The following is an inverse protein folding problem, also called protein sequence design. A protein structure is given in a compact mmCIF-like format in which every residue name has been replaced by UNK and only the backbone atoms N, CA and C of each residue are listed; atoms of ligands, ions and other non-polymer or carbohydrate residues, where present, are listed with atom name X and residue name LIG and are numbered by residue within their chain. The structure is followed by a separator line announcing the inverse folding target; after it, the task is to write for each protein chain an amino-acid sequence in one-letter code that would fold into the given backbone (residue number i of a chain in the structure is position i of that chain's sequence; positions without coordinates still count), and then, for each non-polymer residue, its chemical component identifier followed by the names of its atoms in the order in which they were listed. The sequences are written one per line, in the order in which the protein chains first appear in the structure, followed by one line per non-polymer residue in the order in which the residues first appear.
data_IF_414097543812
#
_entry.id   IF_414097543812
#
_cell.length_a   1.000
_cell.length_b   1.000
_cell.length_c   1.000
_cell.angle_alpha   90.00
_cell.angle_beta   90.00
_cell.angle_gamma   90.00
#
_symmetry.space_group_name_H-M   'P 1'
#
loop_
_entity.id
_entity.type
_entity.pdbx_description
1 polymer ?
#
# COMPACT_ATOMS: atom_id res chain seq x y z
N UNK A 1 17.02 -77.11 -35.56
CA UNK A 1 17.21 -77.39 -37.25
C UNK A 1 15.71 -76.37 -37.63
N UNK A 2 16.23 -76.26 -38.89
CA UNK A 2 15.52 -75.40 -40.03
C UNK A 2 13.79 -75.75 -40.45
N UNK A 3 12.76 -75.27 -41.09
CA UNK A 3 12.83 -74.02 -41.53
C UNK A 3 11.84 -73.03 -42.06
N UNK A 4 12.37 -71.80 -42.80
CA UNK A 4 11.79 -71.06 -43.14
C UNK A 4 10.78 -71.69 -44.22
N UNK A 5 9.54 -70.92 -44.90
CA UNK A 5 9.20 -70.71 -46.47
C UNK A 5 8.63 -69.67 -46.52
N UNK A 6 8.85 -68.70 -47.93
CA UNK A 6 8.74 -67.72 -48.80
C UNK A 6 7.63 -67.40 -49.22
N UNK A 7 6.98 -65.99 -49.59
CA UNK A 7 6.51 -65.69 -50.51
C UNK A 7 5.08 -65.83 -50.63
N UNK A 8 3.59 -65.31 -51.32
CA UNK A 8 4.09 -64.10 -52.21
C UNK A 8 2.78 -63.10 -51.92
N UNK A 9 3.20 -61.91 -52.94
CA UNK A 9 2.03 -60.84 -52.66
C UNK A 9 1.00 -61.22 -53.67
N UNK A 10 -0.07 -60.48 -54.02
CA UNK A 10 -1.00 -59.23 -53.65
C UNK A 10 -2.37 -58.99 -54.35
N UNK A 11 -2.96 -58.31 -53.59
CA UNK A 11 -4.27 -57.49 -54.39
C UNK A 11 -5.21 -56.87 -53.63
N UNK A 12 -5.46 -55.58 -53.57
CA UNK A 12 -6.11 -54.80 -52.56
C UNK A 12 -7.90 -54.78 -53.13
N UNK A 13 -8.37 -54.34 -51.80
CA UNK A 13 -10.02 -54.13 -52.16
C UNK A 13 -10.21 -52.84 -51.10
N UNK A 14 -10.97 -52.14 -52.04
CA UNK A 14 -11.51 -50.51 -50.89
C UNK A 14 -12.60 -51.15 -50.05
N UNK A 15 -12.77 -50.33 -48.98
CA UNK A 15 -13.97 -49.44 -48.51
C UNK A 15 -14.21 -49.02 -47.26
N UNK A 16 -14.59 -47.40 -47.45
CA UNK A 16 -14.81 -46.96 -46.04
C UNK A 16 -14.56 -46.21 -45.19
N UNK A 17 -13.49 -45.21 -45.49
CA UNK A 17 -13.58 -43.88 -44.62
C UNK A 17 -14.31 -43.28 -43.57
N UNK A 18 -14.30 -43.18 -42.59
CA UNK A 18 -15.54 -42.96 -41.56
C UNK A 18 -15.32 -41.69 -40.88
N UNK A 19 -14.66 -40.33 -41.64
CA UNK A 19 -14.85 -39.07 -40.90
C UNK A 19 -15.66 -39.03 -39.84
N UNK A 20 -15.32 -38.81 -38.29
CA UNK A 20 -15.95 -38.53 -37.09
C UNK A 20 -15.57 -37.03 -37.41
N UNK A 21 -17.05 -36.45 -37.64
CA UNK A 21 -16.63 -34.75 -37.45
C UNK A 21 -16.53 -34.44 -35.92
N UNK A 22 -15.62 -33.70 -35.73
CA UNK A 22 -14.79 -33.28 -34.15
C UNK A 22 -15.59 -32.20 -33.91
N UNK A 23 -16.95 -31.76 -33.67
CA UNK A 23 -17.60 -30.58 -33.33
C UNK A 23 -16.17 -29.73 -32.25
N UNK A 24 -16.09 -28.69 -33.38
CA UNK A 24 -15.06 -27.37 -32.44
C UNK A 24 -16.20 -26.54 -31.68
N UNK A 25 -16.01 -26.67 -30.60
CA UNK A 25 -16.59 -25.61 -29.37
C UNK A 25 -16.35 -24.39 -29.00
N UNK A 26 -17.22 -23.13 -29.13
CA UNK A 26 -16.77 -21.81 -29.50
C UNK A 26 -15.96 -20.63 -28.68
N UNK A 27 -14.77 -20.43 -29.30
CA UNK A 27 -13.54 -19.32 -28.83
C UNK A 27 -14.31 -18.63 -27.75
N UNK A 28 -14.47 -18.90 -26.83
CA UNK A 28 -14.84 -17.29 -26.03
C UNK A 28 -14.03 -16.49 -26.41
N UNK A 29 -14.31 -15.31 -26.60
CA UNK A 29 -13.98 -13.76 -26.92
C UNK A 29 -13.50 -13.39 -25.25
N UNK A 30 -12.42 -12.85 -25.49
CA UNK A 30 -11.77 -12.26 -24.33
C UNK A 30 -12.97 -10.83 -23.62
N UNK A 31 -13.36 -11.11 -22.36
CA UNK A 31 -13.91 -10.56 -21.46
C UNK A 31 -12.81 -9.14 -21.36
N UNK A 32 -12.99 -7.70 -21.98
CA UNK A 32 -12.89 -6.94 -21.12
C UNK A 32 -12.54 -6.73 -20.06
N UNK A 33 -11.14 -6.31 -19.35
CA UNK A 33 -11.14 -6.28 -18.61
C UNK A 33 -11.87 -5.32 -17.65
N UNK A 34 -12.30 -5.18 -16.22
CA UNK A 34 -13.13 -4.52 -15.94
C UNK A 34 -11.88 -3.01 -15.95
N UNK A 35 -12.30 -2.08 -15.28
CA UNK A 35 -11.58 -0.63 -15.35
C UNK A 35 -10.86 -1.07 -14.05
N UNK A 36 -9.66 -0.82 -13.63
CA UNK A 36 -9.36 -0.99 -12.11
C UNK A 36 -10.25 -0.29 -11.07
N UNK A 37 -10.84 -0.97 -9.65
CA UNK A 37 -11.28 -0.41 -8.67
C UNK A 37 -10.57 0.43 -8.73
N UNK A 38 -11.50 1.64 -8.30
CA UNK A 38 -10.18 2.88 -7.17
C UNK A 38 -9.86 2.30 -6.27
N UNK A 39 -8.29 2.60 -5.98
CA UNK A 39 -7.81 2.26 -4.88
C UNK A 39 -8.51 2.08 -3.91
N UNK A 40 -8.79 0.88 -2.93
CA UNK A 40 -9.53 1.08 -1.56
C UNK A 40 -8.38 2.04 -0.74
N UNK A 41 -9.68 3.01 -0.40
CA UNK A 41 -9.14 4.03 0.85
C UNK A 41 -8.52 3.10 1.71
N UNK A 42 -7.48 3.96 2.88
CA UNK A 42 -6.51 2.67 3.31
C UNK A 42 -5.65 3.97 4.75
N UNK A 43 -5.40 3.36 5.43
CA UNK A 43 -4.90 4.27 6.82
C UNK A 43 -3.51 3.25 6.93
N UNK A 44 -2.63 4.52 7.22
CA UNK A 44 -0.91 3.50 7.16
C UNK A 44 -0.44 3.88 8.40
N UNK A 45 0.22 3.09 9.25
CA UNK A 45 1.18 3.46 10.50
C UNK A 45 2.62 3.63 9.68
N UNK A 46 3.38 4.10 10.50
CA UNK A 46 4.69 4.90 10.32
C UNK A 46 5.50 5.35 11.78
N UNK A 47 6.07 4.77 11.04
CA UNK A 47 7.43 4.93 12.60
C UNK A 47 8.14 6.47 12.22
N UNK A 48 8.15 6.78 13.49
CA UNK A 48 8.73 8.20 13.76
C UNK A 48 9.48 8.38 15.21
N UNK A 49 10.33 8.77 15.30
CA UNK A 49 11.46 9.40 16.30
C UNK A 49 10.80 10.90 16.80
N UNK A 50 11.13 10.90 18.19
CA UNK A 50 10.87 12.03 18.72
C UNK A 50 10.85 13.29 18.65
N UNK A 51 12.00 13.90 17.75
CA UNK A 51 12.15 15.07 17.58
C UNK A 51 11.54 15.39 16.32
N UNK A 52 11.28 14.55 15.00
CA UNK A 52 10.54 14.68 13.89
C UNK A 52 9.00 14.45 14.10
N UNK A 53 8.45 14.43 15.49
CA UNK A 53 7.25 13.60 15.24
C UNK A 53 6.64 15.51 16.32
N UNK A 54 7.84 16.03 16.87
CA UNK A 54 7.64 17.40 17.39
C UNK A 54 7.38 18.55 16.09
N UNK A 55 7.96 17.85 15.06
CA UNK A 55 7.70 19.14 13.92
C UNK A 55 6.24 18.79 13.42
N UNK A 56 5.80 17.90 13.40
CA UNK A 56 4.66 17.77 12.99
C UNK A 56 3.39 18.36 13.87
N UNK A 57 3.53 17.94 15.13
CA UNK A 57 3.10 18.29 16.12
C UNK A 57 2.92 20.19 16.37
N UNK A 58 3.79 20.42 16.36
CA UNK A 58 4.20 22.19 16.23
C UNK A 58 3.70 22.86 14.57
N UNK A 59 3.26 21.94 13.76
CA UNK A 59 3.15 22.43 12.48
C UNK A 59 4.22 23.13 11.33
N UNK A 60 5.60 22.68 11.96
CA UNK A 60 7.01 23.19 11.45
C UNK A 60 6.82 22.72 10.02
N UNK A 61 6.54 20.92 10.34
CA UNK A 61 6.74 20.34 9.00
C UNK A 61 5.32 20.01 8.34
N UNK A 62 5.19 20.39 7.33
CA UNK A 62 3.45 20.26 7.17
C UNK A 62 3.35 19.52 5.68
N UNK A 63 4.25 18.53 5.08
CA UNK A 63 4.44 17.31 4.65
C UNK A 63 5.29 16.31 5.18
N UNK A 64 4.51 15.07 5.05
CA UNK A 64 5.59 13.85 5.36
C UNK A 64 6.08 13.45 3.66
N UNK A 65 7.37 12.99 3.52
CA UNK A 65 8.01 12.51 2.62
C UNK A 65 8.23 11.38 2.42
N UNK A 66 8.02 10.75 1.43
CA UNK A 66 8.11 9.42 1.41
C UNK A 66 9.11 9.19 0.00
N UNK A 67 9.46 7.71 -0.33
CA UNK A 67 10.39 6.66 -1.13
C UNK A 67 9.44 6.33 -2.55
N UNK A 68 8.00 5.81 -1.71
CA UNK A 68 7.06 5.06 -1.87
C UNK A 68 5.36 5.81 -2.23
N UNK A 69 5.23 5.58 -3.15
CA UNK A 69 3.55 5.66 -2.90
C UNK A 69 2.45 4.83 -2.16
N UNK A 70 1.99 5.46 -1.44
CA UNK A 70 0.35 4.89 -0.61
C UNK A 70 -0.76 5.28 -1.37
N UNK A 71 -0.89 5.25 -2.57
CA UNK A 71 -2.43 5.37 -3.19
C UNK A 71 -3.53 4.91 -2.29
N UNK A 72 -4.09 6.30 -2.30
CA UNK A 72 -5.57 5.82 -1.37
C UNK A 72 -5.05 6.35 -0.34
N UNK A 73 -4.03 6.72 0.35
CA UNK A 73 -4.28 6.81 1.99
C UNK A 73 -5.17 8.23 2.37
N UNK A 74 -5.89 7.60 3.43
CA UNK A 74 -6.70 8.79 4.13
C UNK A 74 -5.23 9.79 5.54
N UNK A 75 -5.16 8.88 5.80
CA UNK A 75 -5.15 8.55 7.30
C UNK A 75 -3.00 8.02 7.40
N UNK A 76 -2.23 9.14 8.23
CA UNK A 76 -0.86 7.98 8.97
C UNK A 76 -1.28 8.26 10.26
N UNK A 77 -0.74 7.18 11.17
CA UNK A 77 -0.93 7.17 12.19
C UNK A 77 0.23 6.54 12.82
N UNK A 78 1.33 7.61 13.19
CA UNK A 78 2.56 8.29 13.95
C UNK A 78 2.72 7.28 14.96
N UNK A 79 3.04 6.19 14.86
CA UNK A 79 4.21 5.23 16.10
C UNK A 79 5.51 5.85 16.31
N UNK A 80 5.41 6.88 17.57
CA UNK A 80 6.81 6.73 17.80
C UNK A 80 7.58 6.10 18.39
N UNK A 81 8.69 6.06 18.00
CA UNK A 81 9.73 5.07 18.70
C UNK A 81 10.09 5.39 20.01
N UNK A 82 10.95 4.38 20.05
CA UNK A 82 11.81 4.40 21.91
C UNK A 82 11.97 6.09 22.35
N UNK A 83 11.36 6.58 23.21
CA UNK A 83 11.29 6.21 24.84
C UNK A 83 9.45 5.63 24.80
N UNK A 84 8.83 6.36 23.94
CA UNK A 84 6.93 5.46 23.54
C UNK A 84 6.57 4.49 23.12
N UNK A 85 7.26 4.09 22.37
CA UNK A 85 6.88 2.59 21.67
C UNK A 85 5.33 2.79 21.30
N UNK A 86 4.33 3.46 21.27
CA UNK A 86 3.36 3.37 21.29
C UNK A 86 2.67 4.38 19.56
N UNK A 87 1.21 4.26 18.76
CA UNK A 87 0.96 5.20 18.23
C UNK A 87 0.50 6.51 19.26
N UNK A 88 1.02 7.60 18.66
CA UNK A 88 0.42 8.75 19.54
C UNK A 88 -0.25 9.78 19.13
N UNK A 89 0.08 9.57 17.56
CA UNK A 89 -0.99 10.83 16.84
C UNK A 89 -1.69 9.85 15.67
N UNK A 90 -2.72 10.92 14.73
CA UNK A 90 -3.24 10.17 13.76
C UNK A 90 -3.54 11.60 13.21
N UNK A 91 -3.34 11.93 11.48
CA UNK A 91 -2.92 12.60 10.73
C UNK A 91 -3.67 11.99 9.35
N UNK A 92 -4.74 12.93 8.96
CA UNK A 92 -5.78 12.97 7.78
C UNK A 92 -4.47 13.71 7.23
N UNK A 93 -4.52 13.04 5.79
CA UNK A 93 -3.74 13.55 4.84
C UNK A 93 -3.95 13.47 3.32
N UNK A 94 -3.72 14.39 2.40
CA UNK A 94 -4.26 14.18 1.10
C UNK A 94 -3.13 12.99 0.13
N UNK A 95 -3.81 12.79 -0.99
CA UNK A 95 -2.94 12.37 -2.06
C UNK A 95 -1.45 12.77 -2.13
N UNK A 96 -0.32 12.23 -2.60
CA UNK A 96 0.77 12.22 -2.68
C UNK A 96 0.77 13.50 -3.88
N UNK A 97 1.20 14.90 -3.88
CA UNK A 97 1.63 15.50 -4.58
C UNK A 97 3.31 14.87 -5.28
N UNK A 98 3.70 15.24 -6.61
CA UNK A 98 5.34 14.42 -6.46
C UNK A 98 6.13 15.20 -7.15
N UNK A 99 6.81 14.85 -7.68
CA UNK A 99 7.88 15.86 -8.40
C UNK A 99 8.21 15.47 -9.77
N UNK A 100 6.97 15.30 -10.16
CA UNK A 100 7.02 15.75 -11.71
C UNK A 100 7.04 17.19 -12.31
N UNK A 101 7.65 17.39 -13.27
CA UNK A 101 7.30 18.41 -14.05
C UNK A 101 6.55 19.40 -14.17
N UNK A 102 5.09 18.36 -14.58
CA UNK A 102 3.78 19.17 -14.45
C UNK A 102 3.30 19.47 -13.28
N UNK A 103 3.60 18.50 -12.44
CA UNK A 103 3.15 18.81 -10.36
C UNK A 103 3.28 20.77 -10.21
N UNK A 104 2.08 21.17 -9.61
CA UNK A 104 1.93 22.28 -9.14
C UNK A 104 3.14 21.66 -7.31
N UNK A 105 4.33 22.79 -7.41
CA UNK A 105 5.11 22.71 -6.46
C UNK A 105 4.45 23.25 -5.35
N UNK A 106 5.45 22.65 -3.94
CA UNK A 106 4.99 22.78 -2.71
C UNK A 106 4.36 24.14 -2.46
N UNK A 107 3.57 24.36 -1.51
CA UNK A 107 3.65 25.56 -0.64
C UNK A 107 5.35 25.65 0.25
N UNK A 108 5.72 26.58 0.32
CA UNK A 108 7.01 26.98 0.93
C UNK A 108 6.60 26.76 2.27
N UNK A 109 5.62 26.82 3.15
CA UNK A 109 4.98 27.10 4.27
C UNK A 109 5.29 26.09 5.59
N UNK A 110 6.24 25.00 4.89
CA UNK A 110 6.73 24.18 6.20
C UNK A 110 8.55 23.30 5.46
N UNK A 111 8.67 23.03 6.53
CA UNK A 111 10.22 22.36 6.87
C UNK A 111 10.25 21.45 5.65
N UNK A 112 11.19 21.72 4.65
CA UNK A 112 11.96 20.32 4.04
C UNK A 112 10.87 21.16 2.08
N UNK A 113 10.07 21.46 2.44
CA UNK A 113 9.21 22.61 1.21
C UNK A 113 9.52 22.63 0.24
N UNK A 114 10.62 23.92 0.35
CA UNK A 114 11.39 24.28 -0.59
C UNK A 114 12.52 23.47 -1.38
N UNK A 115 13.27 22.08 -0.20
CA UNK A 115 14.92 21.75 -0.46
C UNK A 115 13.45 20.34 -1.52
N UNK A 116 12.33 20.01 -1.45
CA UNK A 116 11.76 19.18 -2.13
C UNK A 116 11.64 19.73 -3.52
N UNK A 117 10.75 20.81 -3.63
CA UNK A 117 10.58 21.88 -4.73
C UNK A 117 11.85 21.95 -5.71
N UNK A 118 13.21 22.18 -4.69
CA UNK A 118 14.44 22.74 -5.72
C UNK A 118 14.97 21.11 -5.98
N UNK A 119 14.31 20.28 -6.03
CA UNK A 119 15.00 18.60 -6.51
C UNK A 119 16.61 18.60 -5.52
N UNK A 120 16.50 18.57 -4.20
CA UNK A 120 17.83 19.03 -3.43
C UNK A 120 17.88 17.49 -3.02
N UNK A 121 19.76 17.33 -2.81
CA UNK A 121 20.32 16.17 -2.90
C UNK A 121 19.31 15.19 -1.59
N UNK A 122 19.20 16.01 -0.99
CA UNK A 122 19.10 14.91 0.90
C UNK A 122 17.62 14.45 0.24
N UNK A 123 17.37 15.42 -0.24
CA UNK A 123 15.44 14.61 -0.67
C UNK A 123 15.45 13.54 -1.75
N UNK A 124 16.56 12.98 -2.36
CA UNK A 124 16.91 12.26 -3.50
C UNK A 124 16.35 11.10 -3.42
N UNK A 125 15.31 10.46 -4.12
CA UNK A 125 14.36 9.02 -4.21
C UNK A 125 12.73 9.71 -3.24
N UNK A 126 13.06 10.93 -2.48
CA UNK A 126 11.90 11.14 -2.14
C UNK A 126 10.62 11.74 -3.27
N UNK A 127 10.31 11.33 -3.94
CA UNK A 127 9.04 11.20 -4.80
C UNK A 127 7.74 11.96 -4.54
N UNK A 128 7.22 11.67 -3.34
CA UNK A 128 6.21 11.64 -2.70
C UNK A 128 5.58 12.30 -1.44
N UNK A 129 4.88 13.48 -1.92
CA UNK A 129 4.56 14.41 -0.59
C UNK A 129 3.30 14.26 0.40
N UNK A 130 2.99 14.08 1.12
CA UNK A 130 1.68 14.08 1.37
C UNK A 130 1.62 15.24 2.66
N UNK A 131 0.64 16.27 2.36
CA UNK A 131 0.06 17.05 3.19
C UNK A 131 -0.32 16.45 4.45
N UNK A 132 -0.20 17.23 5.40
CA UNK A 132 -0.43 17.11 6.83
C UNK A 132 -1.52 17.81 7.25
N UNK A 133 -2.69 17.60 6.93
CA UNK A 133 -4.07 18.23 7.37
C UNK A 133 -5.35 18.78 8.26
N UNK A 134 -4.06 17.77 9.36
CA UNK A 134 -4.55 18.02 10.63
C UNK A 134 -4.02 17.24 11.85
N UNK A 135 -3.68 17.47 12.81
CA UNK A 135 -2.68 16.61 13.66
C UNK A 135 -3.97 16.00 14.97
N UNK A 136 -4.25 14.81 15.33
CA UNK A 136 -4.47 14.10 16.31
C UNK A 136 -4.15 13.56 17.28
N UNK A 137 -4.04 13.69 18.18
CA UNK A 137 -3.15 12.89 19.71
C UNK A 137 -4.45 11.86 20.25
N UNK A 138 -3.57 10.78 19.85
CA UNK A 138 -4.87 9.51 20.39
C UNK A 138 -4.99 9.64 21.65
N UNK A 139 -6.13 9.37 21.98
CA UNK A 139 -7.09 9.16 23.27
C UNK A 139 -7.23 7.73 23.65
N UNK A 140 -6.20 7.04 24.06
CA UNK A 140 -6.20 6.01 24.78
C UNK A 140 -5.76 5.99 26.13
N UNK A 141 -6.31 4.36 26.48
CA UNK A 141 -6.27 4.03 28.18
C UNK A 141 -4.80 4.67 28.75
N UNK A 142 -4.18 4.94 30.15
CA UNK A 142 -3.86 5.75 30.52
C UNK A 142 -2.65 6.63 30.04
N UNK A 143 -3.63 7.38 28.88
CA UNK A 143 -2.70 8.48 28.20
C UNK A 143 -1.18 8.52 27.25
N UNK A 144 -1.25 7.39 26.84
CA UNK A 144 -0.05 6.76 26.20
C UNK A 144 -0.01 6.37 25.17
N UNK A 145 -0.88 6.63 24.33
CA UNK A 145 -1.34 6.25 22.93
C UNK A 145 -1.65 4.88 23.13
N UNK A 146 -1.74 3.89 21.94
CA UNK A 146 -1.63 2.83 21.31
C UNK A 146 -0.61 2.29 21.58
N UNK A 147 -0.03 1.38 22.99
CA UNK A 147 1.07 1.13 22.44
C UNK A 147 1.30 -0.40 22.44
N UNK A 148 2.61 -0.56 21.95
CA UNK A 148 3.04 -1.73 21.45
C UNK A 148 2.33 -2.95 21.92
N UNK A 149 1.91 -3.55 23.37
CA UNK A 149 0.82 -4.35 23.68
C UNK A 149 -0.51 -3.98 23.36
N UNK A 150 -0.64 -3.11 23.03
CA UNK A 150 -2.37 -3.30 23.48
C UNK A 150 -2.55 -3.53 21.35
N UNK A 151 -1.53 -3.30 20.72
CA UNK A 151 -1.37 -3.19 19.20
C UNK A 151 -1.44 -4.70 18.87
N UNK A 152 -0.18 -5.41 19.80
CA UNK A 152 0.26 -7.20 19.89
C UNK A 152 -1.43 -7.86 20.01
N UNK A 153 -1.69 -7.29 21.21
CA UNK A 153 -2.63 -8.60 22.44
C UNK A 153 -3.99 -7.74 21.77
N UNK A 154 -4.46 -6.96 21.34
CA UNK A 154 -5.77 -6.53 20.76
C UNK A 154 -5.90 -6.57 19.37
N UNK A 155 -5.06 -6.36 18.95
CA UNK A 155 -5.16 -6.19 17.21
C UNK A 155 -4.17 -7.25 16.35
N UNK A 156 -3.51 -8.35 17.29
CA UNK A 156 -2.78 -9.14 16.17
C UNK A 156 -1.43 -8.30 15.51
N UNK A 157 -1.12 -7.37 15.67
CA UNK A 157 0.92 -7.30 14.73
C UNK A 157 1.21 -7.93 15.81
N UNK A 158 2.24 -8.67 14.61
CA UNK A 158 3.67 -9.08 15.60
C UNK A 158 4.17 -9.13 15.47
N UNK A 159 4.84 -7.68 15.02
CA UNK A 159 5.94 -6.92 15.30
C UNK A 159 5.60 -5.68 15.35
N UNK A 160 6.69 -5.11 16.40
CA UNK A 160 6.42 -3.27 15.98
C UNK A 160 6.68 -2.63 14.92
N UNK A 161 5.93 -1.50 14.32
CA UNK A 161 6.34 -0.84 13.41
C UNK A 161 7.67 0.12 13.26
N UNK A 162 8.31 -0.61 12.18
CA UNK A 162 9.19 -0.01 11.86
C UNK A 162 9.74 0.52 10.59
N UNK A 163 8.34 0.94 10.08
CA UNK A 163 8.37 1.09 8.22
C UNK A 163 6.86 1.33 8.31
N UNK A 164 6.64 1.20 7.02
CA UNK A 164 5.31 1.16 6.40
C UNK A 164 4.26 0.14 6.87
N UNK A 165 3.37 0.06 7.74
CA UNK A 165 2.16 -0.72 7.69
C UNK A 165 0.59 -0.58 7.50
N UNK A 166 0.20 -1.57 6.42
CA UNK A 166 -1.31 -0.98 7.11
C UNK A 166 -2.00 -0.78 8.62
N UNK A 167 -2.71 0.03 8.86
CA UNK A 167 -3.45 -0.17 9.92
C UNK A 167 -4.67 -1.54 9.86
N UNK A 168 -4.67 -2.05 11.15
CA UNK A 168 -5.56 -3.03 10.97
C UNK A 168 -7.08 -2.75 11.27
N UNK A 169 -7.95 -2.93 10.91
CA UNK A 169 -9.64 -3.08 10.99
C UNK A 169 -9.73 -2.59 12.11
N UNK A 170 -9.96 -3.16 12.96
CA UNK A 170 -9.79 -3.33 14.68
C UNK A 170 -9.05 -2.33 14.86
N UNK A 171 -8.73 -1.59 14.73
CA UNK A 171 -7.65 -0.58 14.89
C UNK A 171 -8.68 1.22 14.72
N UNK A 172 -8.81 0.92 13.53
CA UNK A 172 -9.67 1.54 12.73
C UNK A 172 -11.10 1.94 13.57
N UNK A 173 -11.43 0.74 13.66
CA UNK A 173 -13.14 0.40 14.39
C UNK A 173 -13.02 0.93 15.93
N UNK A 174 -11.78 1.10 16.56
CA UNK A 174 -11.99 1.34 18.27
C UNK A 174 -11.44 2.59 18.45
N UNK A 175 -10.04 2.80 17.54
CA UNK A 175 -9.57 4.70 17.32
C UNK A 175 -10.07 5.65 16.26
N UNK A 176 -11.52 5.67 16.35
CA UNK A 176 -12.34 6.43 15.39
C UNK A 176 -11.64 7.70 15.42
N UNK A 177 -11.20 8.34 14.24
CA UNK A 177 -10.57 10.11 14.12
C UNK A 177 -11.64 10.72 15.14
N UNK A 178 -12.63 10.96 15.25
CA UNK A 178 -13.52 11.65 16.17
C UNK A 178 -13.43 11.48 17.34
N UNK A 179 -13.11 10.44 17.78
CA UNK A 179 -12.68 10.13 19.59
C UNK A 179 -11.38 10.67 19.54
N UNK A 180 -10.48 11.40 18.69
CA UNK A 180 -9.53 11.66 19.18
C UNK A 180 -9.43 13.47 19.56
N UNK A 181 -8.08 13.86 20.24
CA UNK A 181 -7.74 15.14 20.71
C UNK A 181 -7.60 15.38 19.60
N UNK A 182 -7.39 16.97 18.45
CA UNK A 182 -7.54 17.65 17.59
C UNK A 182 -6.18 18.80 18.74
N UNK A 183 -5.32 18.68 18.13
CA UNK A 183 -3.91 19.26 18.29
C UNK A 183 -3.75 20.88 17.42
N UNK A 184 -3.85 20.30 16.05
CA UNK A 184 -3.60 21.27 15.09
C UNK A 184 -4.68 21.17 13.99
#
# INVERSE_FOLDING_TARGET
MAPVRQNLKSQPKAAADKHRAVKRAPKRLPTRAAAPEPPRRTDMILAMNDPYMQQIIDGTKTYEFRKYNMAGIQRIWFYRTAPHSAITHICPVNEAVTRNPDDQPLPEDGLGNKEYNQKDPDYDGYDYAYRINAVYEVNAEGGQGITWAMMRDEHGMKIAPRGRVRVPESMIAQYSLEGQNKVL
#
